data_IF_684206533492
#
_entry.id   IF_684206533492
#
_cell.length_a   1.000
_cell.length_b   1.000
_cell.length_c   1.000
_cell.angle_alpha   90.00
_cell.angle_beta   90.00
_cell.angle_gamma   90.00
#
_symmetry.space_group_name_H-M   'P 1'
#
loop_
_entity.id
_entity.type
_entity.pdbx_description
1 polymer ?
#
# COMPACT_ATOMS: atom_id res chain seq x y z
N UNK A 1 -15.05 10.41 12.24
CA UNK A 1 -14.42 9.78 10.40
C UNK A 1 -14.08 8.47 10.75
N UNK A 2 -14.65 7.51 10.55
CA UNK A 2 -14.93 6.21 10.49
C UNK A 2 -14.10 5.74 9.38
N UNK A 3 -13.22 5.28 8.70
CA UNK A 3 -12.47 5.03 7.32
C UNK A 3 -13.31 3.72 7.56
N UNK A 4 -14.74 3.39 6.00
CA UNK A 4 -15.42 2.14 5.73
C UNK A 4 -14.86 1.20 5.42
N UNK A 5 -13.27 0.68 5.44
CA UNK A 5 -12.62 -0.25 4.77
C UNK A 5 -11.52 -0.48 5.87
N UNK A 6 -11.39 -1.67 6.08
CA UNK A 6 -10.02 -2.48 7.29
C UNK A 6 -9.33 -2.35 6.43
N UNK A 7 -9.17 -2.33 5.35
CA UNK A 7 -8.12 -2.96 4.84
C UNK A 7 -6.90 -1.65 4.39
N UNK A 8 -7.16 -0.19 4.68
CA UNK A 8 -6.70 0.90 4.33
C UNK A 8 -6.65 1.85 5.27
N UNK A 9 -5.34 1.53 6.32
CA UNK A 9 -5.23 2.44 7.39
C UNK A 9 -4.13 3.70 6.98
N UNK A 10 -4.75 4.78 7.69
CA UNK A 10 -4.23 5.94 7.98
C UNK A 10 -2.96 6.05 9.12
N UNK A 11 -1.60 6.25 8.78
CA UNK A 11 -0.44 6.10 9.42
C UNK A 11 -0.06 7.24 9.90
N UNK A 12 0.12 8.19 11.34
CA UNK A 12 0.92 9.50 11.22
C UNK A 12 2.69 8.83 11.31
N UNK A 13 3.37 9.45 11.03
CA UNK A 13 4.61 9.51 11.38
C UNK A 13 5.12 10.96 11.57
N UNK A 14 6.59 11.03 12.09
CA UNK A 14 7.02 12.60 12.21
C UNK A 14 7.75 12.98 11.07
N UNK A 15 7.36 14.41 10.46
CA UNK A 15 7.92 14.68 9.65
C UNK A 15 9.51 14.89 8.59
N UNK A 16 10.18 14.45 9.55
CA UNK A 16 11.23 14.11 9.47
C UNK A 16 11.77 12.57 8.96
N UNK A 17 11.10 11.98 8.83
CA UNK A 17 10.84 10.69 7.96
C UNK A 17 10.75 10.70 6.66
N UNK A 18 9.80 11.66 6.18
CA UNK A 18 9.24 11.99 4.77
C UNK A 18 10.47 11.72 4.21
N UNK A 19 11.77 12.94 3.89
CA UNK A 19 12.43 12.81 3.43
C UNK A 19 13.61 11.35 2.99
N UNK A 20 13.45 10.30 3.93
CA UNK A 20 13.69 9.48 4.03
C UNK A 20 13.35 8.72 3.06
N UNK A 21 11.43 8.70 3.41
CA UNK A 21 10.70 7.60 2.70
C UNK A 21 10.55 8.10 0.76
N UNK A 22 10.97 9.32 0.89
CA UNK A 22 11.26 9.37 -0.18
C UNK A 22 12.30 9.19 -1.28
N UNK A 23 13.11 9.72 -0.81
CA UNK A 23 14.56 8.90 -1.41
C UNK A 23 14.77 7.44 -1.53
N UNK A 24 13.63 6.37 -0.56
CA UNK A 24 13.29 5.04 -0.69
C UNK A 24 13.05 4.90 -1.71
N UNK A 25 11.72 5.65 -2.16
CA UNK A 25 10.81 5.53 -3.13
C UNK A 25 11.58 5.76 -4.52
N UNK A 26 12.07 6.54 -4.46
CA UNK A 26 12.71 7.12 -5.86
C UNK A 26 14.05 6.00 -6.05
N UNK A 27 15.00 5.56 -5.47
CA UNK A 27 15.76 4.96 -5.19
C UNK A 27 15.62 3.17 -5.34
N UNK A 28 14.93 2.87 -4.87
CA UNK A 28 14.04 1.70 -5.22
C UNK A 28 12.81 1.26 -6.05
N UNK A 29 12.86 2.41 -6.95
CA UNK A 29 11.48 2.12 -7.63
C UNK A 29 10.12 1.52 -7.18
N UNK A 30 9.70 1.95 -6.00
CA UNK A 30 8.74 1.52 -5.50
C UNK A 30 7.33 2.47 -6.20
N UNK A 31 6.37 2.37 -6.52
CA UNK A 31 5.38 3.04 -6.98
C UNK A 31 4.48 3.10 -6.24
N UNK A 32 4.08 3.29 -5.00
CA UNK A 32 3.49 3.56 -4.03
C UNK A 32 3.93 3.82 -2.70
N UNK A 33 3.81 5.02 -1.49
CA UNK A 33 4.46 4.55 -0.09
C UNK A 33 3.66 3.75 0.40
N UNK A 34 2.68 3.19 0.09
CA UNK A 34 1.61 2.08 0.72
C UNK A 34 2.91 0.60 0.39
N UNK A 35 3.19 0.85 -1.12
CA UNK A 35 4.01 -0.30 -1.72
C UNK A 35 4.84 -0.55 -0.47
N UNK A 36 6.00 0.42 -0.41
CA UNK A 36 7.30 0.99 0.51
C UNK A 36 7.05 1.06 1.66
N UNK A 37 5.78 1.28 2.38
CA UNK A 37 5.57 0.76 3.52
C UNK A 37 5.19 -0.63 4.08
N UNK A 38 4.73 -1.33 3.21
CA UNK A 38 4.51 -2.92 3.10
C UNK A 38 5.40 -3.80 2.88
N UNK A 39 6.66 -3.13 2.51
CA UNK A 39 8.01 -3.94 2.17
C UNK A 39 8.74 -3.33 3.77
N UNK A 40 8.72 -2.18 3.93
CA UNK A 40 9.55 -1.66 5.53
C UNK A 40 8.64 -2.89 6.54
N UNK A 41 7.33 -3.23 6.79
CA UNK A 41 6.53 -3.28 7.58
C UNK A 41 7.11 -5.25 7.68
N UNK A 42 6.35 -5.67 6.65
CA UNK A 42 7.56 -6.90 6.25
C UNK A 42 8.72 -7.23 6.88
N UNK A 43 9.45 -6.67 6.62
CA UNK A 43 11.07 -6.60 7.13
C UNK A 43 11.09 -6.76 8.60
N UNK A 44 10.22 -5.74 8.83
CA UNK A 44 10.34 -5.20 10.40
C UNK A 44 9.38 -6.63 11.64
N UNK A 45 8.51 -6.85 10.98
CA UNK A 45 7.98 -7.86 11.18
C UNK A 45 8.17 -9.28 11.36
N UNK A 46 8.80 -9.68 10.06
CA UNK A 46 9.55 -11.00 9.09
C UNK A 46 8.83 -11.35 8.38
N UNK A 47 7.31 -10.85 8.00
CA UNK A 47 6.57 -11.12 7.25
C UNK A 47 6.99 -10.94 5.77
N UNK A 48 6.72 -11.80 4.96
CA UNK A 48 7.46 -11.72 3.80
C UNK A 48 5.52 -11.21 3.03
N UNK A 49 5.64 -10.27 2.22
CA UNK A 49 4.51 -9.64 1.54
C UNK A 49 4.16 -10.89 0.44
N UNK A 50 4.82 -11.81 0.15
CA UNK A 50 4.81 -12.88 -1.04
C UNK A 50 3.85 -13.74 -0.53
N UNK A 51 3.41 -13.74 1.09
CA UNK A 51 2.64 -15.09 1.28
C UNK A 51 1.13 -14.10 2.07
N UNK A 52 0.55 -12.85 1.86
CA UNK A 52 -0.77 -13.16 2.42
C UNK A 52 -1.13 -13.58 1.15
N UNK A 53 -1.41 -14.67 0.96
CA UNK A 53 -2.49 -15.38 0.51
C UNK A 53 -3.30 -16.24 1.71
N UNK A 54 -4.23 -15.06 2.06
CA UNK A 54 -5.51 -15.72 2.90
C UNK A 54 -6.32 -14.83 3.03
N UNK A 55 -7.48 -14.92 2.00
CA UNK A 55 -8.68 -14.73 2.46
C UNK A 55 -9.70 -13.60 2.79
N UNK A 56 -9.91 -12.70 2.29
CA UNK A 56 -11.26 -12.31 2.12
C UNK A 56 -11.44 -10.93 0.90
N UNK A 57 -12.61 -11.38 -0.05
CA UNK A 57 -12.88 -10.03 -1.01
C UNK A 57 -12.38 -10.05 -2.11
N UNK A 58 -13.12 -10.48 -3.18
CA UNK A 58 -12.63 -10.62 -4.62
C UNK A 58 -12.35 -9.33 -5.22
N UNK A 59 -10.83 -9.29 -6.03
CA UNK A 59 -10.46 -8.33 -6.48
C UNK A 59 -11.81 -8.13 -8.09
N UNK A 60 -12.76 -7.59 -7.72
CA UNK A 60 -13.61 -6.99 -8.51
C UNK A 60 -12.49 -5.77 -9.40
N UNK A 61 -11.98 -6.56 -10.69
CA UNK A 61 -11.20 -5.41 -11.71
C UNK A 61 -12.26 -5.07 -12.06
N UNK A 62 -12.55 -3.68 -12.18
CA UNK A 62 -13.46 -2.72 -13.00
C UNK A 62 -12.76 -2.27 -14.18
N UNK A 63 -13.37 -3.39 -15.37
CA UNK A 63 -13.42 -3.11 -16.86
C UNK A 63 -13.99 -2.00 -17.04
N UNK A 64 -13.21 -0.97 -17.17
CA UNK A 64 -14.06 0.24 -18.07
C UNK A 64 -14.54 0.23 -19.42
N UNK A 65 -15.66 -0.14 -18.89
CA UNK A 65 -16.61 -0.51 -20.80
C UNK A 65 -16.74 1.46 -21.21
N UNK A 66 -16.56 1.39 -22.32
CA UNK A 66 -17.15 2.97 -23.20
C UNK A 66 -18.43 3.16 -22.61
N UNK A 67 -19.08 3.71 -22.70
CA UNK A 67 -20.52 4.23 -22.95
C UNK A 67 -20.59 5.37 -24.15
N UNK A 68 -20.73 4.84 -25.04
CA UNK A 68 -21.14 5.88 -26.23
C UNK A 68 -22.77 6.30 -26.24
N UNK A 69 -22.78 7.02 -25.94
CA UNK A 69 -23.70 8.39 -26.20
C UNK A 69 -23.78 9.22 -27.43
#
# INVERSE_FOLDING_TARGET
MTNKNPATRIVNYPAKFKPLLDRELDEKGFFSYSELMGHILAAHYGINPKNSSNNDGQDTIIKGEKING
#
